data_IF_133069524041
#
_entry.id   IF_133069524041
#
_cell.length_a   1.000
_cell.length_b   1.000
_cell.length_c   1.000
_cell.angle_alpha   90.00
_cell.angle_beta   90.00
_cell.angle_gamma   90.00
#
_symmetry.space_group_name_H-M   'P 1'
#
loop_
_entity.id
_entity.type
_entity.pdbx_description
1 polymer ?
#
# COMPACT_ATOMS: atom_id res chain seq x y z
N UNK A 1 16.66 3.75 -28.45
CA UNK A 1 17.07 4.61 -27.15
C UNK A 1 15.75 4.97 -26.55
N UNK A 2 14.14 5.15 -27.54
CA UNK A 2 13.16 5.49 -26.55
C UNK A 2 12.88 4.39 -25.81
N UNK A 3 12.92 3.43 -26.13
CA UNK A 3 12.36 1.70 -25.54
C UNK A 3 13.42 1.71 -24.54
N UNK A 4 14.32 1.53 -24.12
CA UNK A 4 15.64 1.45 -23.10
C UNK A 4 15.43 2.68 -22.05
N UNK A 5 14.59 3.59 -22.17
CA UNK A 5 14.34 4.49 -21.58
C UNK A 5 12.74 4.32 -21.03
N UNK A 6 11.81 4.18 -22.10
CA UNK A 6 10.32 3.45 -21.41
C UNK A 6 10.61 2.75 -20.42
N UNK A 7 11.35 1.52 -20.72
CA UNK A 7 11.25 0.31 -19.55
C UNK A 7 12.27 0.90 -18.39
N UNK A 8 13.52 1.49 -18.80
CA UNK A 8 13.76 2.54 -17.07
C UNK A 8 12.40 2.90 -16.56
N UNK A 9 11.98 3.94 -16.79
CA UNK A 9 10.71 4.48 -16.17
C UNK A 9 10.16 3.59 -16.02
N UNK A 10 9.82 2.46 -16.65
CA UNK A 10 8.51 1.99 -15.91
C UNK A 10 8.95 0.82 -15.08
N UNK A 11 10.31 0.22 -14.96
CA UNK A 11 10.99 -0.31 -13.65
C UNK A 11 11.28 0.52 -12.58
N UNK A 12 11.62 1.84 -12.75
CA UNK A 12 11.66 2.46 -11.65
C UNK A 12 10.10 3.17 -10.82
N UNK A 13 9.14 3.30 -11.57
CA UNK A 13 8.01 3.69 -11.41
C UNK A 13 7.53 2.29 -10.17
N UNK A 14 7.50 0.73 -10.63
CA UNK A 14 6.94 -0.13 -10.02
C UNK A 14 7.92 -0.35 -9.01
N UNK A 15 9.07 -0.28 -8.93
CA UNK A 15 10.02 -0.42 -7.91
C UNK A 15 9.80 0.58 -6.49
N UNK A 16 9.55 1.81 -6.80
CA UNK A 16 8.91 2.91 -6.07
C UNK A 16 7.81 2.12 -5.24
N UNK A 17 7.16 2.19 -6.31
CA UNK A 17 5.70 1.52 -5.59
C UNK A 17 6.09 0.22 -4.77
N UNK A 18 6.57 -0.55 -5.25
CA UNK A 18 6.64 -1.59 -4.20
C UNK A 18 7.67 -1.56 -2.79
N UNK A 19 8.47 -0.53 -3.03
CA UNK A 19 9.43 -0.05 -2.02
C UNK A 19 8.20 0.57 -0.75
N UNK A 20 7.47 1.58 -0.92
CA UNK A 20 6.43 1.93 -0.28
C UNK A 20 5.36 1.08 0.35
N UNK A 21 5.91 -0.47 -0.14
CA UNK A 21 4.87 -1.65 0.76
C UNK A 21 5.97 -2.06 1.40
N UNK A 22 7.20 -2.21 0.90
CA UNK A 22 7.94 -3.00 1.63
C UNK A 22 8.70 -2.56 2.44
N UNK A 23 8.83 -1.36 2.70
CA UNK A 23 9.84 -0.56 3.74
C UNK A 23 8.56 -0.71 5.05
N UNK A 24 7.09 -0.02 5.14
CA UNK A 24 6.17 0.14 6.04
C UNK A 24 6.04 -1.31 6.58
N UNK A 25 5.78 -2.22 5.53
CA UNK A 25 5.62 -3.62 6.19
C UNK A 25 6.80 -3.91 6.56
N UNK A 26 7.89 -4.26 6.74
CA UNK A 26 9.06 -4.40 7.65
C UNK A 26 9.11 -3.78 8.75
N UNK A 27 8.82 -2.37 9.04
CA UNK A 27 8.36 -1.75 10.28
C UNK A 27 7.45 -2.52 10.82
N UNK A 28 6.41 -2.45 10.66
CA UNK A 28 5.65 -3.75 10.81
C UNK A 28 5.27 -5.24 11.65
N UNK A 29 6.38 -5.68 11.27
CA UNK A 29 7.40 -6.68 11.89
C UNK A 29 8.41 -6.35 12.96
N UNK A 30 8.67 -5.08 12.72
CA UNK A 30 9.58 -4.37 14.35
C UNK A 30 8.77 -4.06 15.45
N UNK A 31 7.54 -3.88 14.78
CA UNK A 31 6.94 -2.73 15.70
C UNK A 31 5.91 -3.31 15.94
N UNK A 32 5.60 -5.00 15.97
CA UNK A 32 4.33 -5.64 16.05
C UNK A 32 3.33 -5.24 17.15
N UNK A 33 3.69 -4.58 18.63
CA UNK A 33 3.01 -4.62 19.21
C UNK A 33 1.96 -3.35 19.20
N UNK A 34 3.22 -2.40 18.90
CA UNK A 34 2.75 -0.93 18.85
C UNK A 34 1.79 -1.01 17.46
N UNK A 35 1.93 -2.03 16.54
CA UNK A 35 0.55 -1.46 15.38
C UNK A 35 -0.67 -2.17 15.89
N UNK A 36 -0.56 -3.37 16.81
CA UNK A 36 -1.77 -4.04 17.42
C UNK A 36 -2.51 -3.54 18.44
N UNK A 37 -1.98 -2.30 19.06
CA UNK A 37 -2.62 -0.74 19.89
C UNK A 37 -3.41 -0.16 18.66
N UNK A 38 -2.74 0.39 17.62
CA UNK A 38 -3.07 1.45 17.16
C UNK A 38 -4.51 0.72 16.22
N UNK A 39 -4.29 -0.46 15.94
CA UNK A 39 -5.88 -1.45 15.24
C UNK A 39 -6.38 -1.46 16.43
N UNK A 40 -6.34 -1.94 17.41
CA UNK A 40 -7.31 -1.83 18.90
C UNK A 40 -8.11 -0.57 18.90
N UNK A 41 -7.25 0.80 18.83
CA UNK A 41 -8.06 1.60 19.21
C UNK A 41 -8.74 2.58 18.01
N UNK A 42 -8.72 1.84 16.58
CA UNK A 42 -9.39 2.47 15.61
C UNK A 42 -10.22 1.11 14.93
N UNK A 43 -10.55 0.34 15.94
CA UNK A 43 -11.75 -0.89 15.92
C UNK A 43 -11.52 -1.76 14.68
N UNK A 44 -10.08 -1.95 14.49
CA UNK A 44 -10.11 -3.04 13.06
C UNK A 44 -10.57 -4.03 13.99
N UNK A 45 -11.24 -5.10 12.75
CA UNK A 45 -11.53 -6.68 12.84
C UNK A 45 -10.58 -7.63 13.10
N UNK A 46 -10.58 -8.37 14.58
CA UNK A 46 -9.25 -9.05 14.36
C UNK A 46 -8.03 -8.86 14.30
N UNK A 47 -7.65 -7.48 15.32
CA UNK A 47 -6.45 -6.51 14.77
C UNK A 47 -4.94 -7.98 14.95
N UNK A 48 -4.69 -8.33 15.42
CA UNK A 48 -3.16 -9.41 15.64
C UNK A 48 -3.63 -10.21 13.78
N UNK A 49 -4.80 -10.69 13.28
CA UNK A 49 -5.10 -11.69 12.21
C UNK A 49 -4.94 -10.40 10.96
N UNK A 50 -5.74 -9.49 10.99
CA UNK A 50 -5.51 -8.24 10.06
C UNK A 50 -4.04 -7.51 9.66
N UNK A 51 -3.51 -7.18 11.15
CA UNK A 51 -2.12 -7.29 11.20
C UNK A 51 -0.96 -8.04 10.39
N UNK A 52 -1.31 -9.14 10.76
CA UNK A 52 -0.38 -10.42 9.84
C UNK A 52 -0.33 -10.27 8.42
N UNK A 53 -1.92 -10.62 8.09
CA UNK A 53 -2.22 -10.57 6.82
C UNK A 53 -1.59 -9.40 6.22
N UNK A 54 -2.06 -8.57 6.51
CA UNK A 54 -1.40 -6.76 5.80
C UNK A 54 0.03 -6.66 5.53
N UNK A 55 0.73 -7.22 6.77
CA UNK A 55 2.40 -7.93 6.41
C UNK A 55 2.96 -8.29 5.75
N UNK A 56 2.53 -9.80 5.77
CA UNK A 56 2.35 -10.57 4.80
C UNK A 56 2.06 -10.14 3.06
N UNK A 57 1.34 -9.39 3.11
CA UNK A 57 0.90 -9.13 1.91
C UNK A 57 1.60 -7.79 1.40
N UNK A 58 2.54 -7.17 2.34
CA UNK A 58 3.20 -6.19 2.30
C UNK A 58 4.21 -6.48 1.07
N UNK A 59 4.96 -7.17 2.45
CA UNK A 59 5.99 -8.35 2.17
C UNK A 59 6.18 -8.85 0.73
N UNK A 60 5.47 -9.61 1.05
CA UNK A 60 5.40 -10.73 -0.60
C UNK A 60 5.22 -10.31 -1.62
N UNK A 61 4.09 -9.23 -2.12
CA UNK A 61 3.45 -8.62 -3.48
C UNK A 61 4.29 -7.07 -3.41
N UNK A 62 4.85 -6.18 -2.21
CA UNK A 62 6.00 -5.22 -2.54
C UNK A 62 7.17 -5.54 -3.19
N UNK A 63 7.72 -6.61 -3.10
CA UNK A 63 8.61 -7.81 -3.35
C UNK A 63 8.68 -8.25 -5.04
N UNK A 64 7.07 -8.69 -4.88
CA UNK A 64 7.05 -9.01 -5.89
C UNK A 64 6.90 -8.09 -7.30
N UNK A 65 6.55 -6.95 -6.77
CA UNK A 65 6.18 -5.86 -7.53
C UNK A 65 7.52 -5.50 -8.51
N UNK A 66 8.64 -5.31 -7.08
CA UNK A 66 9.65 -4.83 -7.51
C UNK A 66 10.81 -5.10 -8.59
N UNK A 67 10.73 -7.00 -8.71
CA UNK A 67 11.09 -7.86 -9.03
C UNK A 67 10.10 -8.35 -10.89
N UNK A 68 8.98 -7.24 -10.64
CA UNK A 68 8.08 -7.56 -12.07
C UNK A 68 7.55 -8.56 -11.87
N UNK A 69 7.26 -9.84 -10.87
CA UNK A 69 6.54 -10.58 -11.05
C UNK A 69 4.74 -10.37 -9.80
N UNK A 70 4.12 -11.25 -10.17
CA UNK A 70 2.84 -11.62 -10.08
C UNK A 70 2.18 -9.77 -10.09
N UNK A 71 2.76 -9.07 -10.90
CA UNK A 71 2.44 -7.71 -10.75
C UNK A 71 0.86 -7.08 -10.86
N UNK A 72 -0.09 -8.12 -11.58
CA UNK A 72 -1.27 -8.06 -11.14
C UNK A 72 -2.32 -8.29 -10.36
N UNK A 73 -2.09 -9.69 -9.92
CA UNK A 73 -2.61 -9.74 -8.53
C UNK A 73 -2.00 -8.89 -7.21
N UNK A 74 -0.64 -8.90 -7.14
CA UNK A 74 -0.10 -7.62 -6.20
C UNK A 74 -0.92 -6.18 -6.55
N UNK A 75 -0.97 -5.71 -7.42
CA UNK A 75 -1.51 -4.58 -7.53
C UNK A 75 -2.98 -4.65 -6.71
N UNK A 76 -3.76 -5.19 -7.35
CA UNK A 76 -5.58 -5.51 -6.28
C UNK A 76 -5.23 -5.75 -5.27
N UNK A 77 -4.48 -7.00 -4.37
CA UNK A 77 -4.33 -6.99 -3.30
C UNK A 77 -3.76 -6.02 -2.35
N UNK A 78 -2.34 -5.29 -2.96
CA UNK A 78 -1.97 -4.05 -2.26
C UNK A 78 -3.03 -2.78 -2.57
N UNK A 79 -3.70 -2.82 -3.58
CA UNK A 79 -5.14 -1.75 -3.24
C UNK A 79 -5.76 -1.86 -2.16
N UNK A 80 -6.52 -3.01 -2.21
CA UNK A 80 -7.59 -3.30 -1.04
C UNK A 80 -7.13 -3.21 0.07
N UNK A 81 -5.25 -3.41 0.43
CA UNK A 81 -5.01 -3.08 1.55
C UNK A 81 -5.42 -1.59 1.80
N UNK A 82 -4.58 -0.86 0.78
CA UNK A 82 -4.84 0.86 1.23
C UNK A 82 -6.09 1.08 1.47
N UNK A 83 -7.19 0.14 0.71
CA UNK A 83 -8.82 1.13 0.43
C UNK A 83 -8.72 0.78 2.45
N UNK A 84 -9.05 -0.60 2.70
CA UNK A 84 -9.14 -0.63 4.08
C UNK A 84 -8.24 -0.05 5.20
N UNK A 85 -7.25 0.20 4.88
CA UNK A 85 -6.16 1.07 5.81
C UNK A 85 -6.99 2.60 5.85
N UNK A 86 -7.45 3.24 4.73
CA UNK A 86 -7.94 4.62 4.94
C UNK A 86 -9.24 4.64 5.54
N UNK A 87 -10.16 3.54 5.38
CA UNK A 87 -10.97 3.43 5.73
C UNK A 87 -11.49 3.42 7.19
N UNK A 88 -9.83 2.31 8.09
CA UNK A 88 -9.80 2.29 9.55
C UNK A 88 -9.03 3.11 9.67
N UNK A 89 -7.88 4.05 9.36
CA UNK A 89 -6.87 4.79 10.05
C UNK A 89 -7.15 6.02 9.32
N UNK A 90 -7.29 6.28 8.22
CA UNK A 90 -7.64 7.72 7.53
C UNK A 90 -8.50 8.42 7.60
N UNK A 91 -9.78 8.00 8.54
CA UNK A 91 -11.00 8.23 8.46
C UNK A 91 -11.85 9.52 8.87
N UNK A 92 -11.15 10.62 8.07
CA UNK A 92 -10.69 11.46 8.67
C UNK A 92 -12.60 12.48 8.89
N UNK A 93 -13.39 12.05 8.23
CA UNK A 93 -15.32 12.57 8.77
C UNK A 93 -15.17 12.21 10.30
N UNK A 94 -14.30 11.34 10.42
CA UNK A 94 -14.69 10.71 12.26
C UNK A 94 -14.21 12.13 13.53
N UNK A 95 -13.38 12.93 13.01
CA UNK A 95 -12.40 13.94 13.74
C UNK A 95 -13.48 15.30 13.36
N UNK A 96 -13.63 15.68 14.83
CA UNK A 96 -14.14 17.16 15.05
C UNK A 96 -13.28 17.98 15.14
N UNK A 97 -11.81 17.96 16.01
CA UNK A 97 -10.89 18.57 15.57
C UNK A 97 -9.83 18.89 14.06
N UNK A 98 -10.08 19.83 13.71
CA UNK A 98 -9.37 20.56 12.61
C UNK A 98 -8.48 20.43 12.54
N UNK A 99 -7.69 20.16 12.67
CA UNK A 99 -5.76 19.97 12.81
C UNK A 99 -5.79 18.67 12.53
N UNK A 100 -6.46 17.48 13.26
CA UNK A 100 -6.50 16.41 12.84
C UNK A 100 -7.05 15.50 11.83
N UNK A 101 -8.01 16.55 11.72
CA UNK A 101 -9.17 15.72 10.53
C UNK A 101 -8.31 16.24 8.90
N UNK A 102 -7.85 17.93 9.24
CA UNK A 102 -6.85 17.70 8.01
C UNK A 102 -5.56 17.29 7.90
N UNK A 103 -4.79 16.54 8.61
CA UNK A 103 -3.54 15.96 8.50
C UNK A 103 -4.47 14.33 8.41
N UNK A 104 -5.59 13.59 8.58
CA UNK A 104 -6.09 12.25 8.26
C UNK A 104 -6.69 12.67 6.95
N UNK A 105 -7.24 13.83 6.78
CA UNK A 105 -7.32 13.66 4.84
C UNK A 105 -6.56 13.96 3.64
N UNK A 106 -5.56 14.44 4.74
CA UNK A 106 -3.80 14.36 3.40
C UNK A 106 -3.79 13.25 3.39
N UNK A 107 -3.04 12.50 4.19
CA UNK A 107 -2.95 10.93 4.32
C UNK A 107 -3.43 9.85 3.18
N UNK A 108 -5.38 10.18 3.86
CA UNK A 108 -6.57 9.29 2.93
C UNK A 108 -6.20 9.78 1.04
N UNK A 109 -6.11 11.22 1.01
CA UNK A 109 -5.51 11.81 -0.30
C UNK A 109 -4.56 11.05 -1.23
N UNK A 110 -3.33 11.01 -0.40
CA UNK A 110 -1.98 10.67 -0.43
C UNK A 110 -1.90 8.83 -0.94
N UNK A 111 -2.90 8.65 -0.22
CA UNK A 111 -2.76 6.87 -0.56
C UNK A 111 -4.02 6.72 -1.14
N UNK A 112 -5.06 7.03 -1.78
CA UNK A 112 -5.73 7.18 -3.02
C UNK A 112 -4.97 7.30 -3.97
N UNK A 113 -3.93 8.34 -3.84
CA UNK A 113 -3.16 8.51 -5.41
C UNK A 113 -2.11 6.84 -5.55
N UNK A 114 -1.75 6.44 -3.99
CA UNK A 114 -1.11 5.28 -4.66
C UNK A 114 -1.88 4.07 -4.65
N UNK A 115 -3.06 4.20 -4.63
CA UNK A 115 -4.56 3.00 -5.44
C UNK A 115 -4.48 3.65 -6.55
N UNK A 116 -4.47 4.77 -7.30
CA UNK A 116 -4.37 5.01 -8.61
C UNK A 116 -2.93 4.41 -9.09
N UNK A 117 -1.69 4.75 -8.75
CA UNK A 117 -1.09 3.94 -9.11
C UNK A 117 -0.89 2.15 -9.47
N UNK A 118 -1.07 1.89 -8.34
CA UNK A 118 -1.58 0.31 -8.15
C UNK A 118 -2.17 -0.47 -9.32
N UNK A 119 -3.69 0.46 -9.55
CA UNK A 119 -4.55 0.66 -10.81
C UNK A 119 -4.12 0.60 -12.20
N UNK A 120 -2.95 1.44 -12.12
CA UNK A 120 -2.40 1.60 -13.49
C UNK A 120 -1.50 0.40 -13.43
N UNK A 121 -0.73 0.11 -12.63
CA UNK A 121 0.63 -1.36 -12.70
C UNK A 121 -0.51 -2.18 -12.86
N UNK A 122 -1.64 -2.76 -12.88
CA UNK A 122 -2.44 -3.51 -12.83
C UNK A 122 -2.33 -3.85 -14.43
N UNK A 123 -2.60 -2.88 -15.18
CA UNK A 123 -2.80 -2.16 -16.80
C UNK A 123 -0.93 -2.71 -17.19
N UNK A 124 -0.66 -4.08 -17.24
CA UNK A 124 1.01 -4.31 -17.74
C UNK A 124 0.58 -4.98 -18.79
N UNK A 125 1.44 -4.26 -20.20
CA UNK A 125 1.72 -4.74 -21.40
C UNK A 125 1.69 -6.23 -21.67
N UNK A 126 0.98 -6.41 -23.01
CA UNK A 126 1.31 -7.64 -23.74
C UNK A 126 2.62 -8.59 -23.94
N UNK A 127 3.85 -7.76 -23.40
CA UNK A 127 5.01 -8.81 -23.72
C UNK A 127 5.96 -9.83 -23.11
N UNK A 128 4.80 -10.37 -22.62
CA UNK A 128 5.03 -12.04 -22.03
C UNK A 128 4.42 -12.97 -22.51
N UNK A 129 4.49 -13.29 -24.02
CA UNK A 129 4.17 -14.72 -24.75
C UNK A 129 5.01 -14.34 -25.37
#
# INVERSE_FOLDING_TARGET
>A
MKDLFNQYVYILGRSLIGLFFLIPGSIKVLSFSQYIEILILNNVPFPAFSLVLVILSQLIFGTSIIFGKYIKLGSIILAINIVLFNYFIHDFWNFSDVVIQKHEMQNFIKNTAIIAGLLILYKTDESSS
#
